data_IF_641212140125
#
_entry.id   IF_641212140125
#
_cell.length_a   1.000
_cell.length_b   1.000
_cell.length_c   1.000
_cell.angle_alpha   90.00
_cell.angle_beta   90.00
_cell.angle_gamma   90.00
#
_symmetry.space_group_name_H-M   'P 1'
#
loop_
_entity.id
_entity.type
_entity.pdbx_description
1 polymer ?
#
# COMPACT_ATOMS: atom_id res chain seq x y z
N UNK A 1 -43.52 24.16 -0.27
CA UNK A 1 -42.45 25.08 1.19
C UNK A 1 -41.03 24.90 -0.34
N UNK A 2 -40.29 26.22 0.31
CA UNK A 2 -38.71 26.04 -0.83
C UNK A 2 -37.66 25.39 0.05
N UNK A 3 -36.63 25.13 -0.66
CA UNK A 3 -35.20 24.41 -0.28
C UNK A 3 -34.91 26.07 0.70
N UNK A 4 -34.28 25.60 1.69
CA UNK A 4 -33.30 26.49 2.43
C UNK A 4 -32.17 26.87 2.21
N UNK A 5 -31.37 25.97 1.31
CA UNK A 5 -30.34 26.19 0.92
C UNK A 5 -30.40 26.45 -0.81
N UNK A 6 -31.02 26.38 -1.63
CA UNK A 6 -31.30 27.10 -2.69
C UNK A 6 -32.48 27.60 -3.40
N UNK A 7 -33.47 27.69 -2.49
CA UNK A 7 -34.25 28.31 -3.09
C UNK A 7 -35.70 27.80 -4.01
N UNK A 8 -35.70 26.90 -4.43
CA UNK A 8 -36.63 26.09 -5.41
C UNK A 8 -37.71 25.70 -4.89
N UNK A 9 -39.02 25.75 -5.44
CA UNK A 9 -39.83 25.07 -4.97
C UNK A 9 -40.08 23.89 -4.18
N UNK A 10 -40.30 23.18 -3.12
CA UNK A 10 -40.84 21.89 -2.99
C UNK A 10 -42.15 21.43 -3.17
N UNK A 11 -42.32 20.13 -3.97
CA UNK A 11 -43.38 19.87 -3.25
C UNK A 11 -43.91 18.86 -1.76
N UNK A 12 -44.48 18.94 -1.94
CA UNK A 12 -45.81 18.27 -0.18
C UNK A 12 -44.93 16.90 -0.42
N UNK A 13 -44.30 16.76 0.64
CA UNK A 13 -43.65 15.34 0.82
C UNK A 13 -42.42 15.12 0.50
N UNK A 14 -41.85 15.66 -0.38
CA UNK A 14 -40.36 15.51 -0.34
C UNK A 14 -39.48 15.69 0.58
N UNK A 15 -38.82 14.34 1.02
CA UNK A 15 -37.76 14.37 1.90
C UNK A 15 -36.47 15.25 1.32
N UNK A 16 -36.06 14.88 0.11
CA UNK A 16 -34.66 15.59 -0.59
C UNK A 16 -35.23 16.64 -1.58
N UNK A 17 -34.60 17.59 -1.86
CA UNK A 17 -34.79 18.43 -2.64
C UNK A 17 -34.37 17.95 -3.65
N UNK A 18 -34.95 18.00 -4.97
CA UNK A 18 -35.03 17.07 -6.33
C UNK A 18 -33.71 17.94 -7.62
N UNK A 19 -33.33 19.09 -6.38
CA UNK A 19 -32.53 20.20 -7.47
C UNK A 19 -30.87 20.21 -6.90
N UNK A 20 -31.10 20.04 -5.70
CA UNK A 20 -29.36 20.04 -4.84
C UNK A 20 -29.15 19.16 -4.15
N UNK A 21 -30.17 18.12 -3.77
CA UNK A 21 -29.99 16.52 -3.43
C UNK A 21 -29.86 16.90 -1.76
N UNK A 22 -29.98 18.18 -1.21
CA UNK A 22 -30.61 18.24 0.01
C UNK A 22 -31.60 18.01 0.76
N UNK A 23 -31.35 17.53 2.09
CA UNK A 23 -32.81 17.06 2.84
C UNK A 23 -33.33 18.08 3.23
N UNK A 24 -34.70 18.20 2.95
CA UNK A 24 -35.57 19.25 2.92
C UNK A 24 -35.92 19.36 4.73
N UNK A 25 -35.57 18.50 5.30
CA UNK A 25 -36.08 18.74 7.18
C UNK A 25 -34.49 18.14 7.49
N UNK A 26 -33.50 19.40 7.86
CA UNK A 26 -32.55 19.39 8.43
C UNK A 26 -32.17 19.46 9.76
N UNK A 27 -32.82 18.78 10.75
CA UNK A 27 -32.60 19.40 12.11
C UNK A 27 -31.21 19.80 12.32
N UNK A 28 -30.69 21.03 12.97
CA UNK A 28 -29.43 21.49 13.69
C UNK A 28 -28.73 20.12 14.28
N UNK A 29 -29.32 19.19 15.17
CA UNK A 29 -28.89 18.51 16.00
C UNK A 29 -27.60 17.60 15.65
N UNK A 30 -27.43 17.41 14.81
CA UNK A 30 -26.16 16.29 14.23
C UNK A 30 -25.48 17.41 13.43
N UNK A 31 -24.48 18.24 13.93
CA UNK A 31 -23.89 18.83 13.60
C UNK A 31 -23.05 20.52 14.26
N UNK A 32 -22.69 20.12 15.19
CA UNK A 32 -21.38 21.21 15.63
C UNK A 32 -20.42 21.04 16.27
N UNK A 33 -19.30 20.01 15.36
CA UNK A 33 -18.23 19.85 15.42
C UNK A 33 -17.28 19.78 14.15
N UNK A 34 -18.16 19.75 13.26
CA UNK A 34 -17.00 20.30 11.44
C UNK A 34 -17.63 21.26 10.89
N UNK A 35 -16.74 22.10 11.68
CA UNK A 35 -17.57 23.90 10.98
C UNK A 35 -15.05 23.91 10.23
N UNK A 36 -15.17 23.48 9.22
CA UNK A 36 -14.07 23.29 8.59
C UNK A 36 -13.59 24.86 8.31
N UNK A 37 -13.06 25.23 9.18
CA UNK A 37 -12.60 26.65 9.17
C UNK A 37 -11.81 26.98 7.55
N UNK A 38 -11.91 27.63 6.67
CA UNK A 38 -11.35 28.07 5.34
C UNK A 38 -10.49 29.22 5.90
N UNK A 39 -9.46 29.09 5.95
CA UNK A 39 -8.39 29.71 6.24
C UNK A 39 -8.34 30.88 4.78
N UNK A 40 -8.48 32.22 5.30
CA UNK A 40 -8.12 33.22 4.03
C UNK A 40 -6.76 32.80 3.35
N UNK A 41 -6.79 33.24 2.29
CA UNK A 41 -5.96 33.20 1.33
C UNK A 41 -4.63 34.35 1.42
N UNK A 42 -3.41 33.41 1.74
CA UNK A 42 -2.30 34.13 1.54
C UNK A 42 -1.88 35.19 0.63
N UNK A 43 -2.05 36.62 0.47
CA UNK A 43 -1.39 37.63 -0.37
C UNK A 43 -0.37 37.57 -0.65
N UNK A 44 0.24 36.78 -1.59
CA UNK A 44 1.93 37.22 -1.91
C UNK A 44 2.20 38.26 -2.17
N UNK A 45 2.89 38.92 -1.32
CA UNK A 45 3.18 40.49 -1.39
C UNK A 45 4.36 40.38 -2.38
N UNK A 46 4.09 41.12 -3.70
CA UNK A 46 5.06 41.38 -4.73
C UNK A 46 6.06 42.44 -4.34
N UNK A 47 7.55 42.24 -4.14
CA UNK A 47 8.17 43.02 -3.80
C UNK A 47 9.13 42.89 -4.76
N UNK A 48 9.64 43.89 -5.87
CA UNK A 48 10.82 43.63 -6.69
C UNK A 48 12.02 44.51 -6.64
N UNK A 49 13.32 44.24 -6.73
CA UNK A 49 13.89 45.07 -7.37
C UNK A 49 15.45 44.54 -7.76
N UNK A 50 15.85 44.27 -9.23
CA UNK A 50 17.44 43.86 -9.24
C UNK A 50 18.44 44.20 -8.68
N UNK A 51 19.71 43.50 -9.19
CA UNK A 51 20.92 43.48 -9.75
C UNK A 51 21.44 42.95 -10.26
N UNK A 52 22.55 42.94 -11.00
CA UNK A 52 23.14 41.98 -11.98
C UNK A 52 24.56 41.67 -11.12
N UNK A 53 25.34 40.18 -12.05
CA UNK A 53 26.32 40.06 -12.24
C UNK A 53 27.07 38.77 -11.30
N UNK A 54 27.01 37.51 -11.38
CA UNK A 54 28.36 37.28 -12.47
C UNK A 54 28.08 35.74 -12.66
N UNK A 55 28.11 35.43 -14.31
CA UNK A 55 27.90 34.46 -15.15
C UNK A 55 29.67 33.93 -15.14
N UNK A 56 30.26 32.95 -14.42
CA UNK A 56 31.25 31.93 -14.69
C UNK A 56 30.66 30.75 -13.68
N UNK A 57 30.21 30.77 -12.68
CA UNK A 57 30.06 29.54 -11.19
C UNK A 57 28.95 28.53 -11.44
N UNK A 58 28.27 29.13 -13.09
CA UNK A 58 26.82 28.53 -13.08
C UNK A 58 27.20 27.17 -14.17
N UNK A 59 28.26 27.16 -15.17
CA UNK A 59 28.61 25.96 -15.80
C UNK A 59 29.77 25.10 -15.40
N UNK A 60 30.26 25.08 -14.30
CA UNK A 60 31.06 24.26 -13.46
C UNK A 60 29.83 23.24 -12.64
N UNK A 61 28.46 24.25 -11.91
CA UNK A 61 27.73 23.27 -11.26
C UNK A 61 26.41 22.34 -11.77
N UNK A 62 26.47 23.08 -12.97
CA UNK A 62 25.34 22.62 -14.26
C UNK A 62 26.40 21.10 -15.08
N UNK A 63 27.82 21.28 -14.81
CA UNK A 63 28.23 19.96 -15.13
C UNK A 63 28.57 19.12 -14.37
N UNK A 64 28.29 19.25 -12.83
CA UNK A 64 28.73 17.93 -12.29
C UNK A 64 27.69 17.68 -11.82
N UNK A 65 26.51 18.52 -11.58
CA UNK A 65 24.85 17.94 -11.52
C UNK A 65 24.32 17.06 -12.51
N UNK A 66 24.81 17.63 -14.00
CA UNK A 66 24.93 16.61 -15.35
C UNK A 66 25.62 14.92 -14.70
N UNK A 67 26.89 15.17 -14.39
CA UNK A 67 27.81 14.09 -14.19
C UNK A 67 27.22 13.32 -13.15
N UNK A 68 26.65 13.97 -11.67
CA UNK A 68 25.82 13.13 -10.70
C UNK A 68 24.40 12.59 -11.27
N UNK A 69 23.60 13.29 -12.18
CA UNK A 69 22.46 12.99 -13.03
C UNK A 69 22.87 11.01 -14.09
N UNK A 70 24.08 11.62 -14.45
CA UNK A 70 24.83 10.48 -15.29
C UNK A 70 25.05 9.37 -14.87
N UNK A 71 25.94 9.07 -13.40
CA UNK A 71 26.68 8.56 -12.73
C UNK A 71 25.29 7.51 -11.91
N UNK A 72 24.31 7.89 -11.59
CA UNK A 72 22.72 7.32 -11.32
C UNK A 72 21.58 6.52 -12.17
N UNK A 73 22.25 7.45 -13.88
CA UNK A 73 21.78 6.82 -14.15
C UNK A 73 22.19 5.37 -14.70
N UNK A 74 23.17 4.86 -14.41
CA UNK A 74 23.45 3.57 -14.97
C UNK A 74 23.03 2.53 -14.21
N UNK A 75 22.22 2.58 -13.33
CA UNK A 75 21.03 1.62 -12.63
C UNK A 75 19.72 1.61 -12.75
N UNK A 76 19.40 2.53 -13.13
CA UNK A 76 17.85 2.49 -13.81
C UNK A 76 17.44 1.74 -14.80
N UNK A 77 16.45 0.67 -14.29
CA UNK A 77 16.09 0.43 -15.52
C UNK A 77 15.17 0.43 -15.69
N UNK A 78 15.35 0.33 -17.42
CA UNK A 78 14.26 1.22 -18.48
C UNK A 78 12.81 1.34 -18.23
N UNK A 79 12.22 2.29 -17.37
CA UNK A 79 10.64 2.20 -17.30
C UNK A 79 10.07 2.42 -18.48
N UNK A 80 9.93 1.35 -19.16
CA UNK A 80 9.18 1.77 -20.27
C UNK A 80 7.21 2.22 -19.34
N UNK A 81 7.43 3.27 -19.17
CA UNK A 81 6.10 3.95 -18.78
C UNK A 81 5.18 4.69 -19.54
N UNK A 82 3.96 3.47 -19.33
CA UNK A 82 2.73 3.34 -20.06
C UNK A 82 1.64 3.74 -19.07
N UNK A 83 1.76 4.62 -18.57
CA UNK A 83 0.24 5.36 -17.46
C UNK A 83 0.73 4.96 -15.86
N UNK A 84 -0.09 5.73 -14.91
CA UNK A 84 0.22 4.96 -13.50
C UNK A 84 -0.40 3.61 -13.30
N UNK A 85 1.20 2.77 -13.37
CA UNK A 85 0.71 1.89 -13.55
C UNK A 85 2.02 0.59 -12.45
N UNK A 86 1.11 -0.65 -12.26
CA UNK A 86 2.95 -1.43 -11.88
C UNK A 86 4.09 -1.73 -12.46
N UNK A 87 4.99 -1.60 -11.22
CA UNK A 87 6.08 -1.52 -11.37
C UNK A 87 7.17 -2.33 -11.08
N UNK A 88 7.22 -3.47 -12.06
CA UNK A 88 7.71 -5.05 -11.99
C UNK A 88 9.18 -4.99 -12.49
N UNK A 89 9.78 -6.10 -11.46
CA UNK A 89 11.27 -5.92 -11.44
C UNK A 89 11.56 -7.80 -12.14
N UNK A 90 12.63 -7.88 -12.63
CA UNK A 90 13.29 -9.15 -13.16
C UNK A 90 13.26 -10.54 -12.07
N UNK A 91 12.80 -10.45 -11.10
CA UNK A 91 12.84 -11.39 -10.08
C UNK A 91 12.48 -10.97 -8.46
N UNK A 92 11.72 -11.73 -7.89
CA UNK A 92 11.20 -11.48 -6.73
C UNK A 92 12.20 -10.80 -5.21
N UNK A 93 13.54 -10.96 -5.62
CA UNK A 93 14.36 -10.56 -5.11
C UNK A 93 14.94 -9.01 -5.61
N UNK A 94 14.79 -8.93 -6.60
CA UNK A 94 15.04 -7.36 -7.59
C UNK A 94 13.77 -6.11 -6.50
N UNK A 95 12.68 -6.81 -7.19
CA UNK A 95 10.82 -5.89 -6.66
C UNK A 95 11.30 -5.83 -4.79
N UNK A 96 11.69 -7.05 -4.41
CA UNK A 96 11.49 -6.78 -2.44
C UNK A 96 12.92 -5.63 -2.23
N UNK A 97 14.20 -5.56 -2.69
CA UNK A 97 14.97 -4.86 -2.62
C UNK A 97 13.97 -2.96 -3.18
N UNK A 98 13.92 -3.33 -4.02
CA UNK A 98 12.95 -2.10 -4.44
C UNK A 98 12.03 -1.58 -3.24
N UNK A 99 11.19 -2.77 -3.09
CA UNK A 99 10.52 -2.01 -1.82
C UNK A 99 10.80 -1.94 -0.59
N UNK A 100 11.68 -1.93 -0.01
CA UNK A 100 12.76 -1.63 1.13
C UNK A 100 13.35 -0.12 0.64
N UNK A 101 14.02 -0.08 -0.82
CA UNK A 101 14.28 1.08 -0.59
C UNK A 101 13.21 2.27 -0.58
N UNK A 102 12.19 2.39 -1.33
CA UNK A 102 11.11 3.12 -1.53
C UNK A 102 10.49 3.00 0.58
N UNK A 103 10.00 1.76 0.60
CA UNK A 103 9.76 2.45 2.35
C UNK A 103 11.20 2.73 3.77
N UNK A 104 12.45 2.55 2.73
CA UNK A 104 13.46 3.42 3.28
C UNK A 104 13.48 4.74 3.19
N UNK A 105 13.17 5.29 1.96
CA UNK A 105 12.85 6.58 1.62
C UNK A 105 11.74 7.59 1.96
N UNK A 106 11.07 6.46 2.82
CA UNK A 106 9.22 6.98 3.24
C UNK A 106 8.55 7.57 2.14
N UNK A 107 8.64 6.55 1.09
CA UNK A 107 7.49 7.27 -0.28
C UNK A 107 6.64 5.91 -0.58
N UNK A 108 5.32 6.32 0.28
CA UNK A 108 4.16 5.14 0.13
C UNK A 108 3.96 4.65 -1.56
N UNK A 109 4.27 5.95 -2.07
CA UNK A 109 3.56 6.08 -3.56
C UNK A 109 4.45 5.36 -4.22
N UNK A 110 5.74 5.04 -4.24
CA UNK A 110 6.59 4.59 -4.87
C UNK A 110 6.38 3.24 -4.24
N UNK A 111 6.20 2.59 -3.35
CA UNK A 111 5.96 1.26 -2.85
C UNK A 111 4.90 0.64 -3.37
N UNK A 112 3.73 1.36 -3.61
CA UNK A 112 2.50 1.18 -3.91
C UNK A 112 2.27 0.64 -5.52
N UNK A 113 3.26 1.03 -6.07
CA UNK A 113 3.53 0.95 -7.64
C UNK A 113 4.54 -0.34 -7.64
N UNK A 114 5.04 -0.47 -6.88
CA UNK A 114 5.46 -2.16 -6.56
C UNK A 114 4.42 -3.35 -6.65
N UNK A 115 3.24 -2.62 -6.25
CA UNK A 115 2.37 -4.39 -6.11
C UNK A 115 1.23 -4.34 -7.11
N UNK A 116 1.01 -5.33 -7.62
CA UNK A 116 0.78 -6.00 -8.86
C UNK A 116 -0.79 -5.57 -9.11
N UNK A 117 -1.61 -4.81 -8.69
CA UNK A 117 -2.61 -4.39 -8.84
C UNK A 117 -3.24 -3.83 -9.47
N UNK A 118 -2.86 -3.53 -10.80
CA UNK A 118 -3.71 -3.07 -11.95
C UNK A 118 -3.13 -4.63 -12.85
N UNK A 119 -2.59 -5.33 -13.09
CA UNK A 119 -2.48 -6.49 -13.16
C UNK A 119 -3.33 -7.58 -12.82
N UNK A 120 -3.58 -7.42 -11.53
CA UNK A 120 -4.66 -8.36 -11.13
C UNK A 120 -6.38 -7.70 -11.81
N UNK A 121 -6.21 -6.39 -11.77
CA UNK A 121 -8.06 -5.81 -12.30
C UNK A 121 -7.96 -6.03 -13.32
N UNK A 122 -6.81 -6.21 -14.24
CA UNK A 122 -7.20 -6.49 -15.37
C UNK A 122 -7.44 -7.75 -15.78
N UNK A 123 -7.12 -8.51 -15.05
CA UNK A 123 -6.54 -10.97 -15.03
C UNK A 123 -7.20 -11.65 -14.23
N UNK A 124 -7.87 -11.17 -13.44
CA UNK A 124 -8.38 -11.40 -12.28
C UNK A 124 -9.69 -12.00 -12.64
N UNK A 125 -9.69 -13.76 -12.68
CA UNK A 125 -10.69 -14.57 -12.73
C UNK A 125 -11.52 -14.96 -11.26
N UNK A 126 -13.30 -14.07 -11.60
CA UNK A 126 -13.46 -13.94 -10.53
C UNK A 126 -14.67 -15.26 -10.22
N UNK A 127 -14.80 -16.17 -11.69
CA UNK A 127 -15.34 -17.45 -11.56
C UNK A 127 -14.82 -18.29 -10.55
N UNK A 128 -13.35 -18.39 -11.11
CA UNK A 128 -12.60 -19.41 -10.38
C UNK A 128 -12.35 -19.31 -9.42
N UNK A 129 -12.25 -18.04 -9.01
CA UNK A 129 -12.57 -17.75 -7.31
C UNK A 129 -13.56 -18.03 -6.55
N UNK A 130 -14.90 -17.87 -7.12
CA UNK A 130 -16.18 -17.86 -6.49
C UNK A 130 -16.03 -19.33 -6.21
N UNK A 131 -15.78 -20.18 -6.98
CA UNK A 131 -15.70 -22.01 -7.33
C UNK A 131 -14.78 -22.32 -6.32
N UNK A 132 -13.75 -21.92 -6.13
CA UNK A 132 -12.51 -22.26 -5.14
C UNK A 132 -13.28 -21.36 -3.82
N UNK A 133 -13.93 -20.76 -3.45
CA UNK A 133 -14.21 -20.15 -2.18
C UNK A 133 -15.34 -20.71 -1.44
N UNK A 134 -16.04 -21.44 -2.36
CA UNK A 134 -17.21 -22.31 -2.28
C UNK A 134 -18.51 -21.29 -1.06
N UNK A 135 -18.14 -20.05 -1.59
CA UNK A 135 -18.91 -19.06 -0.68
C UNK A 135 -19.04 -17.65 -1.16
N UNK A 136 -20.11 -16.62 -1.32
CA UNK A 136 -19.53 -15.37 -1.68
C UNK A 136 -20.66 -14.52 -0.34
N UNK A 137 -19.86 -13.27 -0.38
CA UNK A 137 -21.09 -12.50 0.34
C UNK A 137 -20.21 -11.08 -0.31
N UNK A 138 -21.39 -9.71 -0.01
CA UNK A 138 -21.42 -8.37 -0.50
C UNK A 138 -20.29 -8.05 -0.08
N UNK A 139 -19.32 -8.36 0.50
CA UNK A 139 -17.88 -7.63 1.03
C UNK A 139 -16.80 -8.15 -0.13
N UNK A 140 -16.95 -9.02 -0.55
CA UNK A 140 -15.97 -9.71 -0.93
C UNK A 140 -15.64 -9.44 -2.42
N UNK A 141 -15.12 -7.99 -2.64
CA UNK A 141 -15.29 -7.12 -3.65
C UNK A 141 -14.07 -7.75 -4.78
N UNK A 142 -13.50 -8.78 -4.68
CA UNK A 142 -12.50 -9.10 -6.03
C UNK A 142 -13.49 -9.96 -6.91
N UNK A 143 -14.98 -10.57 -6.64
CA UNK A 143 -15.49 -10.93 -7.14
C UNK A 143 -15.86 -10.20 -8.22
N UNK A 144 -16.18 -8.74 -8.11
CA UNK A 144 -17.06 -7.79 -8.63
C UNK A 144 -16.60 -7.88 -10.28
N UNK A 145 -17.04 -7.66 -11.12
CA UNK A 145 -16.28 -7.60 -12.47
C UNK A 145 -15.57 -6.11 -12.50
N UNK A 146 -14.41 -6.36 -13.48
CA UNK A 146 -13.86 -5.38 -14.07
C UNK A 146 -13.94 -4.65 -14.63
N UNK A 147 -15.29 -4.43 -15.19
CA UNK A 147 -15.79 -3.57 -15.94
C UNK A 147 -15.43 -1.79 -15.69
N UNK A 148 -15.91 -1.17 -17.14
CA UNK A 148 -15.19 0.44 -16.61
C UNK A 148 -16.80 1.16 -16.31
N UNK A 149 -16.85 0.56 -15.49
CA UNK A 149 -18.48 0.54 -14.43
C UNK A 149 -17.51 1.42 -12.63
N UNK A 150 -18.60 2.16 -12.13
CA UNK A 150 -18.10 2.21 -11.12
C UNK A 150 -17.24 1.18 -9.72
N UNK A 151 -17.69 -0.10 -10.38
CA UNK A 151 -17.61 -1.12 -9.23
C UNK A 151 -16.00 -1.63 -9.66
N UNK A 152 -15.82 -1.20 -11.42
CA UNK A 152 -14.04 -1.34 -11.21
C UNK A 152 -13.35 -0.36 -11.15
N UNK A 153 -13.78 1.04 -10.92
CA UNK A 153 -12.99 1.88 -10.25
C UNK A 153 -12.87 2.28 -9.02
N UNK A 154 -14.29 1.77 -8.33
CA UNK A 154 -14.01 1.26 -6.44
C UNK A 154 -12.86 -0.23 -6.00
N UNK A 155 -13.27 -1.20 -6.76
CA UNK A 155 -12.57 -2.52 -6.72
C UNK A 155 -10.81 -1.91 -6.93
N UNK A 156 -10.56 -1.18 -8.12
CA UNK A 156 -9.40 -0.20 -8.01
C UNK A 156 -8.78 0.44 -7.12
N UNK A 157 -9.29 1.29 -6.78
CA UNK A 157 -9.37 2.28 -4.92
C UNK A 157 -9.32 0.88 -4.23
N UNK A 158 -10.29 -0.21 -3.61
CA UNK A 158 -9.94 -0.67 -2.70
C UNK A 158 -8.44 -2.20 -2.86
N UNK A 159 -8.61 -1.83 -3.67
CA UNK A 159 -6.71 -2.37 -4.03
C UNK A 159 -5.80 -1.60 -3.65
N UNK A 160 -5.72 -0.86 -4.49
CA UNK A 160 -4.60 -0.01 -3.89
C UNK A 160 -4.63 0.03 -2.39
N UNK A 161 -6.01 0.42 -1.67
CA UNK A 161 -6.45 0.89 -0.15
C UNK A 161 -5.70 -0.30 0.82
N UNK A 162 -6.08 -1.68 0.13
CA UNK A 162 -5.22 -3.08 0.64
C UNK A 162 -3.80 -3.17 0.49
N UNK A 163 -3.17 -2.64 -0.57
CA UNK A 163 -1.77 -2.14 -0.38
C UNK A 163 -1.31 -1.47 0.31
N UNK A 164 -1.90 -0.62 0.25
CA UNK A 164 -1.73 0.86 1.61
C UNK A 164 -1.44 0.44 3.10
N UNK A 165 -2.68 -0.68 3.43
CA UNK A 165 -2.82 -1.16 4.56
C UNK A 165 -2.01 -2.20 5.02
N UNK A 166 -1.47 -3.01 3.92
CA UNK A 166 -0.36 -3.79 4.56
C UNK A 166 0.51 -2.98 4.70
N UNK A 167 0.99 -2.09 3.68
CA UNK A 167 2.56 -1.44 4.35
C UNK A 167 2.07 -0.57 5.93
N UNK A 168 1.54 -0.15 6.04
CA UNK A 168 1.22 0.59 7.15
C UNK A 168 0.95 -0.20 7.75
N UNK A 169 0.68 -1.61 8.49
CA UNK A 169 0.43 -2.69 9.88
C UNK A 169 2.11 -3.07 9.56
N UNK A 170 2.86 -3.30 8.39
CA UNK A 170 4.17 -3.96 8.47
C UNK A 170 4.79 -2.67 8.91
N UNK A 171 4.81 -1.20 8.91
CA UNK A 171 5.41 -0.43 9.18
C UNK A 171 5.24 -0.15 10.61
N UNK A 172 3.75 -0.11 11.26
CA UNK A 172 3.78 -0.20 12.47
C UNK A 172 4.21 -1.55 13.58
N UNK A 173 4.71 -2.67 12.99
CA UNK A 173 5.11 -3.69 13.51
C UNK A 173 6.67 -3.65 13.75
N UNK A 174 7.44 -2.52 12.81
CA UNK A 174 8.43 -2.10 13.85
C UNK A 174 8.57 -1.71 15.23
N UNK A 175 8.14 -0.73 15.46
CA UNK A 175 8.08 -0.16 16.77
C UNK A 175 7.10 -1.02 17.82
N UNK A 176 6.18 -1.61 17.32
CA UNK A 176 4.45 -2.08 17.95
C UNK A 176 5.30 -3.18 18.93
N UNK A 177 4.84 -3.20 20.32
CA UNK A 177 5.17 -4.61 21.24
C UNK A 177 4.31 -5.93 20.74
N UNK A 178 4.25 -7.30 20.78
CA UNK A 178 3.42 -7.95 20.34
C UNK A 178 2.34 -7.68 20.90
N UNK A 179 1.90 -7.39 22.31
CA UNK A 179 0.67 -6.90 22.69
C UNK A 179 -0.19 -6.06 21.90
N UNK A 180 0.30 -5.08 21.07
CA UNK A 180 -0.91 -4.30 20.26
C UNK A 180 -1.34 -5.17 19.49
N UNK A 181 -0.46 -6.45 18.96
CA UNK A 181 -0.87 -6.61 17.24
C UNK A 181 -1.72 -8.11 18.17
N UNK A 182 -1.83 -8.68 19.13
CA UNK A 182 -2.93 -9.74 19.26
C UNK A 182 -4.00 -8.51 20.11
N UNK A 183 -4.01 -8.09 20.80
CA UNK A 183 -5.36 -7.31 21.63
C UNK A 183 -4.85 -6.50 22.55
N UNK A 184 -4.89 -5.70 21.64
CA UNK A 184 -4.46 -3.54 22.73
C UNK A 184 -5.53 -3.54 23.37
N UNK A 185 -5.38 -3.83 24.99
CA UNK A 185 -5.95 -2.90 25.90
C UNK A 185 -5.69 -1.88 25.99
N UNK A 186 -6.84 -0.79 25.99
CA UNK A 186 -6.51 0.46 26.46
C UNK A 186 -5.70 0.95 27.98
N UNK A 187 -4.80 0.04 28.22
CA UNK A 187 -4.71 0.61 29.66
C UNK A 187 -4.36 1.83 29.80
N UNK A 188 -4.66 2.68 31.32
CA UNK A 188 -4.40 3.94 31.10
C UNK A 188 -5.28 5.10 30.20
N UNK A 189 -6.50 3.96 29.46
CA UNK A 189 -7.64 5.41 29.18
C UNK A 189 -6.80 6.18 27.46
N UNK A 190 -8.01 6.56 26.71
CA UNK A 190 -7.83 6.48 25.45
C UNK A 190 -6.62 7.81 25.23
N UNK A 191 -6.65 8.66 26.22
CA UNK A 191 -5.42 9.68 26.03
C UNK A 191 -3.84 9.24 26.04
N UNK A 192 -3.70 8.37 26.99
CA UNK A 192 -2.49 7.36 27.28
C UNK A 192 -2.28 6.50 26.25
N UNK A 193 -2.92 6.21 25.61
CA UNK A 193 -3.34 5.13 24.70
C UNK A 193 -3.19 5.98 23.08
N UNK A 194 -3.42 6.97 23.06
CA UNK A 194 -2.92 7.55 21.68
C UNK A 194 -1.57 8.35 21.72
N UNK A 195 -1.40 8.66 22.92
CA UNK A 195 0.29 9.31 22.95
C UNK A 195 0.92 8.39 23.08
N UNK A 196 0.67 6.88 23.25
CA UNK A 196 1.76 5.36 23.05
C UNK A 196 1.65 4.91 21.46
N UNK A 197 0.52 5.28 20.57
CA UNK A 197 0.18 5.44 19.68
C UNK A 197 0.98 6.20 18.33
N UNK A 198 0.95 7.19 19.04
CA UNK A 198 2.23 8.34 18.61
C UNK A 198 3.66 8.23 18.25
N UNK A 199 3.89 7.30 19.30
CA UNK A 199 5.22 7.36 19.75
C UNK A 199 5.48 5.79 18.57
N UNK A 200 4.85 4.74 18.76
CA UNK A 200 4.82 3.35 17.42
C UNK A 200 4.85 4.19 16.28
N UNK A 201 4.33 4.79 16.10
CA UNK A 201 3.99 5.36 14.47
C UNK A 201 4.88 5.91 14.37
N UNK A 202 6.10 6.66 14.92
CA UNK A 202 7.23 7.81 14.53
C UNK A 202 8.17 7.04 14.30
N UNK A 203 8.54 6.73 12.91
CA UNK A 203 9.45 5.99 11.99
C UNK A 203 10.76 7.09 11.85
N UNK A 204 11.40 7.61 12.58
CA UNK A 204 12.53 8.86 12.36
C UNK A 204 13.59 8.16 12.04
N UNK A 205 14.01 6.55 11.71
CA UNK A 205 14.74 5.51 11.52
C UNK A 205 14.70 5.06 10.30
N UNK A 206 13.59 5.26 9.31
CA UNK A 206 13.00 4.40 8.16
C UNK A 206 14.61 4.19 7.16
N UNK A 207 15.14 5.06 6.81
CA UNK A 207 16.36 5.24 6.31
C UNK A 207 17.51 3.79 6.67
N UNK A 208 17.46 3.43 7.69
CA UNK A 208 17.93 2.31 7.93
C UNK A 208 17.02 0.95 7.81
N UNK A 209 16.24 0.86 7.29
CA UNK A 209 14.83 -0.28 7.11
C UNK A 209 15.54 -1.01 5.58
N UNK A 210 16.05 -2.43 5.53
CA UNK A 210 16.58 -2.96 4.69
C UNK A 210 16.02 -4.01 4.92
N UNK A 211 16.25 -5.34 3.77
CA UNK A 211 15.95 -6.74 3.79
C UNK A 211 17.47 -7.71 3.68
N UNK A 212 17.36 -8.00 5.02
CA UNK A 212 18.51 -8.91 4.82
C UNK A 212 18.56 -10.18 4.30
N UNK A 213 17.48 -10.65 4.00
CA UNK A 213 17.57 -11.85 3.55
C UNK A 213 16.30 -12.51 3.20
N UNK A 214 15.94 -13.30 1.86
CA UNK A 214 14.98 -13.83 1.52
C UNK A 214 14.98 -15.32 0.79
N UNK A 215 14.43 -16.04 1.89
CA UNK A 215 14.24 -17.84 1.31
C UNK A 215 12.73 -17.89 0.76
N UNK A 216 12.96 -18.76 -0.12
CA UNK A 216 11.71 -19.33 -0.70
C UNK A 216 11.23 -20.52 0.61
N UNK A 217 9.77 -20.00 0.78
CA UNK A 217 8.76 -20.93 1.90
C UNK A 217 7.99 -21.81 1.27
N UNK A 218 8.58 -22.90 1.11
CA UNK A 218 7.27 -24.11 1.58
C UNK A 218 6.76 -24.85 2.30
N UNK A 219 5.03 -24.63 2.67
CA UNK A 219 4.61 -24.94 3.68
C UNK A 219 5.03 -26.52 3.52
N UNK A 220 5.41 -27.12 4.50
CA UNK A 220 5.47 -28.14 5.44
C UNK A 220 4.42 -29.93 4.76
N UNK A 221 3.61 -29.20 5.35
CA UNK A 221 2.43 -30.02 6.40
C UNK A 221 1.27 -29.63 6.04
N UNK A 222 0.65 -28.33 5.02
CA UNK A 222 -0.78 -28.20 5.19
C UNK A 222 -1.68 -28.00 3.99
N UNK A 223 -0.82 -28.83 2.58
CA UNK A 223 -1.54 -29.04 2.03
C UNK A 223 -1.59 -30.73 2.20
N UNK A 224 -2.52 -31.41 2.17
CA UNK A 224 -2.52 -32.55 2.72
C UNK A 224 -2.90 -33.02 1.95
N UNK A 225 -3.32 -34.57 1.53
CA UNK A 225 -3.35 -35.54 0.33
C UNK A 225 -4.15 -34.89 -1.12
N UNK A 226 -3.64 -33.90 -1.54
CA UNK A 226 -4.06 -33.06 -2.90
C UNK A 226 -3.31 -33.17 -3.87
N UNK A 227 -1.94 -34.52 -3.51
CA UNK A 227 -1.17 -34.63 -4.63
C UNK A 227 -0.18 -33.99 -5.03
N UNK A 228 0.63 -33.98 -5.69
CA UNK A 228 2.18 -33.57 -6.47
C UNK A 228 1.51 -32.20 -7.33
N UNK A 229 0.28 -31.54 -6.78
CA UNK A 229 -0.37 -30.40 -7.82
C UNK A 229 0.51 -28.86 -6.73
N UNK A 230 1.26 -28.21 -7.52
CA UNK A 230 1.38 -26.69 -6.60
C UNK A 230 0.46 -26.36 -6.50
N UNK A 231 0.58 -26.00 -5.14
CA UNK A 231 -0.80 -25.08 -4.23
C UNK A 231 -1.03 -23.74 -5.02
N UNK A 232 0.39 -23.07 -5.34
CA UNK A 232 0.51 -21.61 -6.20
C UNK A 232 -0.14 -21.63 -7.50
N UNK A 233 -0.07 -23.26 -7.87
CA UNK A 233 -0.46 -22.43 -9.96
C UNK A 233 -2.26 -22.16 -9.93
N UNK A 234 -3.36 -22.70 -9.23
CA UNK A 234 -4.27 -22.21 -9.01
C UNK A 234 -4.73 -20.61 -8.49
N UNK A 235 -3.99 -20.27 -7.54
CA UNK A 235 -3.94 -19.11 -6.91
C UNK A 235 -3.32 -18.07 -8.07
N UNK A 236 -2.15 -18.42 -8.73
CA UNK A 236 -1.70 -17.50 -10.30
C UNK A 236 -2.73 -17.54 -10.95
N UNK A 237 -3.35 -18.65 -11.55
CA UNK A 237 -4.44 -18.61 -12.36
C UNK A 237 -5.76 -17.64 -12.19
N UNK A 238 -6.18 -17.80 -11.29
CA UNK A 238 -6.98 -17.01 -10.65
C UNK A 238 -6.42 -15.69 -10.95
N UNK A 239 -5.22 -14.62 -10.62
CA UNK A 239 -4.74 -13.71 -10.47
C UNK A 239 -4.82 -13.63 -12.09
N UNK A 240 -4.52 -14.68 -12.98
CA UNK A 240 -4.31 -14.27 -14.28
C UNK A 240 -2.41 -14.10 -14.65
N UNK A 241 -1.37 -14.39 -13.24
CA UNK A 241 -0.80 -14.07 -12.86
C UNK A 241 0.51 -15.66 -14.03
N UNK A 242 1.36 -15.49 -14.40
CA UNK A 242 1.76 -16.54 -14.92
C UNK A 242 2.88 -17.63 -13.92
N UNK A 243 3.02 -16.80 -12.94
CA UNK A 243 3.41 -17.43 -11.50
C UNK A 243 3.41 -16.71 -10.42
N UNK A 244 3.65 -17.47 -9.14
CA UNK A 244 3.47 -17.12 -7.63
C UNK A 244 4.43 -18.03 -6.86
N UNK A 245 5.16 -17.18 -6.22
CA UNK A 245 5.98 -17.61 -5.07
C UNK A 245 5.84 -16.83 -4.02
N UNK A 246 6.32 -17.42 -2.74
CA UNK A 246 5.86 -17.20 -1.17
C UNK A 246 8.02 -17.01 -1.04
N UNK A 247 8.04 -16.12 0.38
CA UNK A 247 9.43 -15.87 0.40
C UNK A 247 8.70 -15.95 2.37
N UNK A 248 10.06 -16.60 2.94
CA UNK A 248 10.07 -15.74 4.28
C UNK A 248 11.46 -14.99 4.22
N UNK A 249 10.97 -13.31 5.25
CA UNK A 249 11.51 -12.36 5.13
C UNK A 249 12.36 -11.92 6.02
N UNK A 250 14.06 -11.82 6.13
CA UNK A 250 14.58 -10.93 7.34
C UNK A 250 14.61 -9.69 7.32
N UNK A 251 14.41 -9.01 7.48
CA UNK A 251 14.51 -7.51 7.41
C UNK A 251 15.26 -6.74 8.94
N UNK A 252 15.84 -5.46 8.77
CA UNK A 252 16.58 -5.17 10.01
C UNK A 252 16.02 -3.43 9.69
N UNK A 253 15.79 -2.99 11.01
CA UNK A 253 15.10 -1.38 11.08
C UNK A 253 15.65 -1.03 12.18
N UNK A 254 16.65 0.11 12.75
CA UNK A 254 17.23 0.66 13.83
C UNK A 254 18.22 -0.54 14.46
N UNK A 255 19.33 -1.16 14.04
CA UNK A 255 19.54 -2.26 14.13
C UNK A 255 19.09 -3.66 14.66
N UNK A 256 17.73 -3.94 14.86
CA UNK A 256 16.79 -4.71 15.23
C UNK A 256 16.31 -5.57 13.85
N UNK A 257 16.53 -6.95 13.97
CA UNK A 257 16.06 -8.02 13.18
C UNK A 257 14.56 -8.44 13.32
N UNK A 258 13.76 -8.67 12.06
CA UNK A 258 12.52 -8.79 12.52
C UNK A 258 12.29 -10.04 11.20
N UNK A 259 11.38 -10.76 11.48
CA UNK A 259 10.74 -12.00 10.55
C UNK A 259 8.83 -11.05 10.08
N UNK A 260 9.08 -11.69 8.63
CA UNK A 260 7.81 -11.57 8.07
C UNK A 260 8.18 -12.60 6.66
N UNK A 261 6.58 -11.96 5.80
CA UNK A 261 6.65 -12.65 4.61
C UNK A 261 6.63 -11.58 3.58
N UNK A 262 6.89 -12.23 1.96
CA UNK A 262 6.20 -11.44 1.35
C UNK A 262 5.99 -12.66 0.17
N UNK A 263 4.85 -12.23 -0.78
CA UNK A 263 4.26 -13.35 -1.92
C UNK A 263 4.56 -12.32 -3.28
N UNK A 264 4.71 -12.54 -4.08
CA UNK A 264 5.39 -12.10 -5.59
C UNK A 264 3.94 -12.86 -6.61
N UNK A 265 3.98 -12.02 -7.56
CA UNK A 265 3.43 -12.48 -8.93
C UNK A 265 4.10 -12.33 -9.81
N UNK A 266 3.86 -12.95 -10.49
CA UNK A 266 4.71 -12.99 -12.22
C UNK A 266 4.31 -12.73 -13.22
N UNK A 267 4.14 -11.54 -13.89
CA UNK A 267 3.32 -11.20 -15.21
C UNK A 267 4.45 -10.96 -16.38
N UNK A 268 4.15 -11.63 -17.57
CA UNK A 268 4.98 -11.27 -18.56
C UNK A 268 6.64 -11.01 -18.61
N UNK A 269 7.16 -12.22 -17.35
CA UNK A 269 8.07 -12.16 -16.78
C UNK A 269 8.97 -10.85 -15.65
N UNK A 270 7.87 -10.60 -15.68
CA UNK A 270 8.00 -8.87 -14.05
C UNK A 270 7.73 -10.00 -12.71
N UNK A 271 8.17 -9.45 -11.83
CA UNK A 271 7.67 -9.91 -10.83
C UNK A 271 7.33 -8.26 -9.88
N UNK A 272 6.25 -8.74 -9.20
CA UNK A 272 5.18 -7.99 -8.41
C UNK A 272 5.08 -8.10 -7.03
N UNK A 273 4.78 -7.31 -5.90
CA UNK A 273 4.27 -7.99 -4.41
C UNK A 273 2.71 -7.80 -4.50
N UNK A 274 2.15 -9.03 -4.15
CA UNK A 274 0.86 -9.29 -4.10
C UNK A 274 1.21 -8.86 -2.93
N UNK A 275 1.48 -9.56 -1.76
CA UNK A 275 1.35 -9.60 -0.48
C UNK A 275 2.19 -9.09 0.43
N UNK A 276 2.30 -8.23 1.90
CA UNK A 276 3.15 -8.49 2.25
C UNK A 276 3.05 -9.32 3.76
N UNK A 277 3.13 -10.17 3.53
CA UNK A 277 2.77 -11.59 4.25
C UNK A 277 2.41 -13.27 3.41
N UNK A 278 2.70 -14.18 3.92
CA UNK A 278 2.69 -15.51 3.22
C UNK A 278 1.15 -15.94 3.38
N UNK A 279 0.27 -16.73 2.76
CA UNK A 279 -0.57 -17.17 2.91
C UNK A 279 -1.39 -18.05 4.14
N UNK A 280 -2.45 -16.98 4.62
CA UNK A 280 -2.95 -16.84 6.03
C UNK A 280 -1.81 -16.26 7.26
N UNK A 281 -0.87 -15.55 6.79
CA UNK A 281 -0.07 -14.75 7.58
C UNK A 281 -0.57 -13.48 7.97
N UNK A 282 -0.24 -12.50 8.85
CA UNK A 282 -0.78 -11.03 8.92
C UNK A 282 0.54 -10.46 8.15
N UNK A 283 0.46 -9.00 7.59
CA UNK A 283 1.32 -8.34 7.11
C UNK A 283 2.39 -7.57 8.25
N UNK A 284 2.16 -8.16 9.59
CA UNK A 284 2.84 -8.00 10.89
C UNK A 284 3.98 -8.61 10.53
N UNK A 285 4.88 -7.77 10.82
CA UNK A 285 6.64 -8.86 11.17
C UNK A 285 6.91 -9.24 13.27
N UNK A 286 7.42 -9.82 13.11
CA UNK A 286 8.01 -10.45 14.44
C UNK A 286 9.43 -10.37 14.94
N UNK A 287 9.82 -9.53 15.84
CA UNK A 287 10.93 -9.37 15.86
C UNK A 287 12.12 -10.78 16.32
N UNK A 288 13.19 -11.04 15.74
CA UNK A 288 13.70 -12.52 15.55
C UNK A 288 15.23 -12.27 15.13
N UNK A 289 15.95 -12.63 15.73
CA UNK A 289 17.50 -12.69 15.55
C UNK A 289 17.53 -13.28 14.25
N UNK A 290 18.74 -13.43 13.30
CA UNK A 290 18.91 -14.14 12.30
C UNK A 290 19.11 -15.86 12.25
N UNK A 291 19.91 -16.60 13.69
CA UNK A 291 19.69 -17.32 14.26
C UNK A 291 18.60 -17.98 14.37
N UNK A 292 17.18 -17.16 14.74
CA UNK A 292 15.58 -17.54 14.99
C UNK A 292 15.21 -17.93 13.86
N UNK A 293 15.56 -17.21 13.12
CA UNK A 293 15.11 -17.50 11.20
C UNK A 293 15.23 -18.50 10.65
N UNK A 294 16.84 -18.53 10.60
CA UNK A 294 17.38 -19.67 10.07
C UNK A 294 16.91 -21.23 11.15
N UNK A 295 16.24 -21.25 11.59
CA UNK A 295 15.72 -22.22 13.09
C UNK A 295 14.46 -22.06 12.10
N UNK A 296 13.83 -21.51 11.39
CA UNK A 296 12.28 -21.92 11.19
C UNK A 296 11.88 -22.83 9.98
N UNK A 297 10.75 -23.53 10.42
CA UNK A 297 10.67 -24.70 9.71
C UNK A 297 10.13 -24.30 8.09
N UNK A 298 10.54 -24.91 7.69
CA UNK A 298 9.92 -24.84 5.75
C UNK A 298 11.22 -23.77 5.35
N UNK A 299 12.21 -23.61 5.83
CA UNK A 299 12.98 -23.03 5.01
C UNK A 299 14.39 -23.77 4.74
N UNK A 300 14.46 -23.50 2.94
CA UNK A 300 15.05 -24.93 2.34
C UNK A 300 16.77 -24.82 2.42
#
# INVERSE_FOLDING_TARGET
MRCEHCGKPLEKGEKFCPECGLPVDFREDWGQDWVLKEEPPKERGRNGKNSRKTAAAVIAAAALALVLLLQNLSVIPLLFSGGPGDVGFGSPEETAEAFAREIASNDLEGALDLFGTEHILANFDSVSYLERMGSWFAGQTDAYPSSETIFGDAKREIRRALAAQQILLMCFSLKADEEYIEFGEMAGGAEAFGEELEKVCDLDQLDTFRILRMDPYTPLEYWGDRGEQDPYSELAAISGADDWEEYLVLYEYDGQTYQGGMTFLCYEDRWYVQYLYRERATPFLQKMSESEYLATPGLE
#
